data_IF_432499700420
#
_entry.id   IF_432499700420
#
_cell.length_a   1.000
_cell.length_b   1.000
_cell.length_c   1.000
_cell.angle_alpha   90.00
_cell.angle_beta   90.00
_cell.angle_gamma   90.00
#
_symmetry.space_group_name_H-M   'P 1'
#
loop_
_entity.id
_entity.type
_entity.pdbx_description
1 polymer ?
#
# COMPACT_ATOMS: atom_id res chain seq x y z
N UNK A 1 -15.99 27.39 -19.54
CA UNK A 1 -14.97 26.50 -19.52
C UNK A 1 -14.70 26.11 -18.58
N UNK A 2 -14.91 24.79 -18.50
CA UNK A 2 -14.20 23.71 -17.43
C UNK A 2 -13.25 23.66 -17.09
N UNK A 3 -12.40 23.66 -15.79
CA UNK A 3 -11.05 23.47 -15.36
C UNK A 3 -10.74 22.13 -14.96
N UNK A 4 -9.81 21.86 -15.24
CA UNK A 4 -9.53 20.37 -14.81
C UNK A 4 -7.77 20.54 -14.63
N UNK A 5 -7.34 20.53 -13.35
CA UNK A 5 -5.96 19.94 -13.09
C UNK A 5 -5.35 19.08 -13.48
N UNK A 6 -4.25 18.50 -14.06
CA UNK A 6 -3.78 17.59 -14.70
C UNK A 6 -2.27 18.06 -14.34
N UNK A 7 -1.66 16.64 -13.96
CA UNK A 7 -0.27 16.43 -13.91
C UNK A 7 0.77 17.26 -15.16
N UNK A 8 1.93 17.35 -14.61
CA UNK A 8 3.17 18.02 -15.73
C UNK A 8 3.36 17.25 -16.08
N UNK A 9 3.40 16.07 -15.82
CA UNK A 9 3.74 14.84 -16.93
C UNK A 9 2.56 14.46 -18.53
N UNK A 10 1.43 14.94 -17.69
CA UNK A 10 0.22 14.50 -18.94
C UNK A 10 0.32 15.80 -19.66
N UNK A 11 0.78 17.11 -19.28
CA UNK A 11 0.83 18.59 -20.05
C UNK A 11 1.94 18.37 -20.91
N UNK A 12 2.91 17.86 -20.82
CA UNK A 12 4.15 17.67 -21.63
C UNK A 12 3.49 17.39 -22.50
N UNK A 13 3.20 15.66 -22.68
CA UNK A 13 2.59 14.27 -23.24
C UNK A 13 1.23 15.35 -24.31
N UNK A 14 0.40 16.14 -23.75
CA UNK A 14 -0.09 16.79 -24.72
C UNK A 14 0.19 17.53 -25.47
N UNK A 15 1.37 18.76 -25.24
CA UNK A 15 2.00 18.94 -26.24
C UNK A 15 2.98 18.92 -27.03
N UNK A 16 3.45 17.52 -26.68
CA UNK A 16 4.42 16.62 -27.72
C UNK A 16 3.44 15.99 -28.71
N UNK A 17 2.12 15.59 -28.46
CA UNK A 17 0.91 15.72 -29.63
C UNK A 17 0.86 16.63 -30.20
N UNK A 18 0.30 17.94 -29.58
CA UNK A 18 -0.21 19.30 -30.26
C UNK A 18 1.24 19.25 -31.43
N UNK A 19 2.34 19.50 -30.71
CA UNK A 19 3.17 19.83 -32.23
C UNK A 19 3.53 18.97 -33.09
N UNK A 20 3.06 17.35 -32.88
CA UNK A 20 3.00 16.57 -33.72
C UNK A 20 2.05 16.72 -34.73
N UNK A 21 1.09 17.11 -34.87
CA UNK A 21 0.04 17.53 -35.55
C UNK A 21 0.37 18.88 -36.16
N UNK A 22 0.38 20.01 -35.28
CA UNK A 22 1.03 20.68 -36.30
C UNK A 22 2.42 21.01 -36.90
N UNK A 23 3.05 19.95 -37.16
CA UNK A 23 4.54 19.82 -37.99
C UNK A 23 4.24 20.01 -39.39
N UNK A 24 2.57 19.30 -39.46
CA UNK A 24 2.34 19.01 -41.28
C UNK A 24 0.98 19.50 -41.47
N UNK A 25 0.64 20.08 -40.99
CA UNK A 25 -0.93 20.79 -40.91
C UNK A 25 -0.60 22.39 -40.81
N UNK A 26 -0.85 22.70 -42.30
CA UNK A 26 -1.18 24.18 -42.62
C UNK A 26 -2.54 24.62 -42.58
N UNK A 27 -3.56 23.96 -42.54
CA UNK A 27 -4.52 24.07 -42.84
C UNK A 27 -5.70 24.58 -41.80
N UNK A 28 -4.71 24.74 -40.42
CA UNK A 28 -5.63 24.58 -39.23
C UNK A 28 -5.01 24.97 -37.92
N UNK A 29 -5.21 25.58 -36.87
CA UNK A 29 -4.50 25.18 -35.53
C UNK A 29 -5.18 24.87 -34.75
N UNK A 30 -4.81 23.77 -33.66
CA UNK A 30 -5.45 22.57 -32.87
C UNK A 30 -5.17 23.62 -31.29
N UNK A 31 -5.76 24.06 -30.78
CA UNK A 31 -5.40 24.03 -29.33
C UNK A 31 -5.36 23.05 -28.51
N UNK A 32 -4.66 23.43 -27.41
CA UNK A 32 -4.21 22.06 -26.52
C UNK A 32 -5.84 21.74 -25.99
N UNK A 33 -6.57 22.94 -25.51
CA UNK A 33 -7.94 22.49 -24.61
C UNK A 33 -8.39 21.73 -25.98
N UNK A 34 -8.50 22.02 -27.07
CA UNK A 34 -9.33 20.86 -28.12
C UNK A 34 -8.96 19.53 -28.44
N UNK A 35 -7.58 19.47 -28.45
CA UNK A 35 -6.79 18.06 -28.56
C UNK A 35 -6.96 17.41 -27.07
N UNK A 36 -7.02 17.77 -26.38
CA UNK A 36 -7.77 17.44 -24.54
C UNK A 36 -9.07 17.38 -24.79
N UNK A 37 -9.40 17.61 -25.05
CA UNK A 37 -11.46 17.18 -25.35
C UNK A 37 -11.70 16.36 -25.95
N UNK A 38 -10.75 15.82 -27.44
CA UNK A 38 -11.00 15.52 -28.22
C UNK A 38 -10.88 13.98 -27.61
N UNK A 39 -9.48 13.45 -26.88
CA UNK A 39 -8.59 12.49 -26.19
C UNK A 39 -9.74 12.26 -25.44
N UNK A 40 -10.16 13.21 -24.53
CA UNK A 40 -11.17 12.59 -23.58
C UNK A 40 -12.65 12.16 -24.15
N UNK A 41 -12.92 12.36 -25.06
CA UNK A 41 -14.60 12.43 -26.13
C UNK A 41 -14.08 10.83 -26.95
N UNK A 42 -12.90 10.63 -27.18
CA UNK A 42 -12.63 9.59 -27.84
C UNK A 42 -12.20 8.04 -26.59
N UNK A 43 -11.41 8.77 -25.79
CA UNK A 43 -11.29 7.58 -24.86
C UNK A 43 -12.31 7.33 -24.27
N UNK A 44 -13.22 7.86 -23.86
CA UNK A 44 -14.58 7.47 -23.60
C UNK A 44 -15.79 6.35 -24.31
N UNK A 45 -15.83 6.54 -25.67
CA UNK A 45 -16.04 5.87 -26.99
C UNK A 45 -15.93 4.87 -26.91
N UNK A 46 -14.36 4.83 -26.59
CA UNK A 46 -13.56 3.17 -26.83
C UNK A 46 -13.65 2.51 -25.62
N UNK A 47 -13.83 3.01 -24.32
CA UNK A 47 -13.59 2.70 -22.82
C UNK A 47 -14.20 1.05 -22.41
N UNK A 48 -13.63 0.39 -22.08
CA UNK A 48 -13.44 -1.21 -22.09
C UNK A 48 -13.70 -1.06 -20.34
N UNK A 49 -14.64 -2.31 -20.24
CA UNK A 49 -14.49 -2.74 -18.54
C UNK A 49 -13.16 -2.87 -17.89
N UNK A 50 -12.44 -3.82 -19.09
CA UNK A 50 -10.78 -3.85 -18.82
C UNK A 50 -10.29 -2.44 -18.10
N UNK A 51 -10.34 -1.15 -19.06
CA UNK A 51 -9.27 -0.28 -18.75
C UNK A 51 -10.67 0.73 -17.78
N UNK A 52 -11.71 0.27 -17.42
CA UNK A 52 -11.80 0.62 -15.85
C UNK A 52 -11.82 -0.40 -15.05
N UNK A 53 -11.22 -1.61 -14.77
CA UNK A 53 -10.81 -1.90 -13.96
C UNK A 53 -9.74 -1.80 -13.31
N UNK A 54 -8.37 -1.78 -14.58
CA UNK A 54 -7.76 -1.22 -14.45
C UNK A 54 -7.32 0.15 -14.01
N UNK A 55 -8.03 0.67 -13.62
CA UNK A 55 -8.13 2.23 -13.34
C UNK A 55 -8.92 1.65 -11.77
N UNK A 56 -10.24 1.40 -11.64
CA UNK A 56 -9.84 1.32 -10.43
C UNK A 56 -9.22 0.45 -8.95
N UNK A 57 -8.30 -0.32 -9.71
CA UNK A 57 -7.00 -0.98 -9.19
C UNK A 57 -5.88 -0.09 -8.90
N UNK A 58 -5.37 1.16 -9.82
CA UNK A 58 -4.94 2.56 -9.79
C UNK A 58 -4.86 3.30 -9.18
N UNK A 59 -6.35 3.82 -8.35
CA UNK A 59 -6.72 4.30 -8.30
C UNK A 59 -7.14 3.42 -6.93
N UNK A 60 -7.03 2.53 -6.28
CA UNK A 60 -7.60 1.78 -5.02
C UNK A 60 -6.89 2.30 -3.96
N UNK A 61 -7.24 2.77 -2.79
CA UNK A 61 -6.84 2.85 -1.57
C UNK A 61 -7.44 2.12 -0.12
N UNK A 62 -6.36 0.97 0.19
CA UNK A 62 -6.49 0.35 1.02
C UNK A 62 -6.98 1.33 2.43
N UNK A 63 -6.70 2.22 2.76
CA UNK A 63 -7.01 2.35 3.89
C UNK A 63 -8.77 3.36 3.86
N UNK A 64 -8.95 4.02 2.90
CA UNK A 64 -10.89 4.35 2.74
C UNK A 64 -11.65 2.91 2.34
N UNK A 65 -10.83 1.89 1.91
CA UNK A 65 -11.48 0.31 1.70
C UNK A 65 -12.03 -0.12 2.88
N UNK A 66 -10.92 -0.07 4.18
CA UNK A 66 -10.72 -0.56 5.17
C UNK A 66 -11.85 0.30 6.07
N UNK A 67 -11.64 1.38 5.50
CA UNK A 67 -12.87 2.28 6.67
C UNK A 67 -14.42 1.66 5.95
N UNK A 68 -14.54 1.51 5.06
CA UNK A 68 -15.47 1.35 4.44
C UNK A 68 -16.18 -0.18 4.74
N UNK A 69 -15.45 -0.74 5.02
CA UNK A 69 -15.29 -2.27 5.17
C UNK A 69 -16.07 -2.10 6.80
N UNK A 70 -15.31 -1.19 7.52
CA UNK A 70 -15.20 -1.20 9.28
C UNK A 70 -16.86 -0.51 9.36
N UNK A 71 -17.45 0.56 8.53
CA UNK A 71 -18.45 1.16 8.49
C UNK A 71 -19.56 0.29 8.73
N UNK A 72 -19.60 -0.84 7.49
CA UNK A 72 -20.37 -2.01 7.08
C UNK A 72 -20.60 -3.05 8.63
N UNK A 73 -19.19 -3.30 9.09
CA UNK A 73 -19.47 -4.27 10.38
C UNK A 73 -19.88 -4.12 11.00
N UNK A 74 -19.75 -2.86 11.55
CA UNK A 74 -20.53 -2.26 12.61
C UNK A 74 -21.86 -2.06 12.15
N UNK A 75 -22.48 -1.74 11.62
CA UNK A 75 -23.61 -1.78 10.99
C UNK A 75 -24.40 -3.21 11.11
N UNK A 76 -23.80 -4.19 10.24
CA UNK A 76 -24.05 -5.56 10.49
C UNK A 76 -23.82 -6.37 11.28
N UNK A 77 -22.98 -6.29 12.25
CA UNK A 77 -22.46 -6.82 13.44
C UNK A 77 -21.38 -8.46 13.10
N UNK A 78 -21.43 -7.90 11.72
CA UNK A 78 -20.52 -9.70 11.23
C UNK A 78 -19.51 -9.51 10.58
N UNK A 79 -18.32 -9.61 11.64
CA UNK A 79 -16.44 -9.85 10.97
C UNK A 79 -16.46 -10.78 10.21
N UNK A 80 -15.75 -10.56 9.03
CA UNK A 80 -15.20 -11.50 7.83
C UNK A 80 -14.54 -12.07 8.58
N UNK A 81 -14.31 -13.66 8.33
CA UNK A 81 -13.31 -14.68 9.30
C UNK A 81 -11.91 -14.29 9.23
N UNK A 82 -11.58 -14.00 7.66
CA UNK A 82 -10.13 -13.10 7.05
C UNK A 82 -9.68 -11.88 7.85
N UNK A 83 -10.58 -11.12 8.48
CA UNK A 83 -10.35 -10.08 9.15
C UNK A 83 -10.05 -10.40 10.96
N UNK A 84 -10.99 -11.40 11.08
CA UNK A 84 -11.05 -11.80 12.57
C UNK A 84 -10.16 -12.50 12.60
N UNK A 85 -9.23 -13.41 11.87
CA UNK A 85 -7.68 -13.91 12.06
C UNK A 85 -6.81 -13.43 11.81
N UNK A 86 -6.85 -11.81 10.95
CA UNK A 86 -6.04 -11.10 11.25
C UNK A 86 -5.86 -10.77 12.84
N UNK A 87 -6.52 -9.83 13.12
CA UNK A 87 -6.98 -9.33 14.25
C UNK A 87 -6.18 -10.16 15.70
N UNK A 88 -7.10 -11.28 15.14
CA UNK A 88 -6.17 -12.23 16.27
C UNK A 88 -4.73 -12.76 16.24
N UNK A 89 -4.25 -12.86 15.41
CA UNK A 89 -2.85 -12.81 15.04
C UNK A 89 -2.12 -11.41 15.33
N UNK A 90 -2.28 -10.47 14.95
CA UNK A 90 -1.79 -9.10 15.26
C UNK A 90 -2.37 -9.01 17.21
N UNK A 91 -2.81 -9.29 17.87
CA UNK A 91 -3.45 -9.18 18.85
C UNK A 91 -2.25 -10.23 20.05
N UNK A 92 -2.31 -11.92 19.61
CA UNK A 92 -1.04 -12.27 19.89
C UNK A 92 0.29 -12.33 19.72
N UNK A 93 0.65 -11.49 18.52
CA UNK A 93 2.02 -11.36 18.35
C UNK A 93 2.56 -10.33 19.30
N UNK A 94 1.34 -9.14 19.49
CA UNK A 94 1.09 -7.87 20.17
C UNK A 94 1.41 -8.25 21.62
N UNK A 95 1.06 -9.57 22.46
CA UNK A 95 1.14 -10.16 23.70
C UNK A 95 2.48 -10.58 23.89
N UNK A 96 3.11 -10.11 24.70
CA UNK A 96 4.06 -11.21 25.41
C UNK A 96 3.66 -12.34 26.06
N UNK A 97 4.03 -13.53 25.27
CA UNK A 97 4.02 -15.12 25.17
C UNK A 97 4.26 -15.16 26.46
N UNK A 98 3.53 -15.71 27.44
CA UNK A 98 3.77 -16.20 29.01
C UNK A 98 5.47 -17.37 28.44
N UNK A 99 6.19 -16.45 29.08
CA UNK A 99 7.43 -17.47 29.00
C UNK A 99 6.90 -18.43 29.60
N UNK A 100 7.13 -19.35 29.07
CA UNK A 100 7.41 -20.73 29.79
C UNK A 100 8.56 -20.76 31.00
N UNK A 101 8.05 -20.75 32.32
CA UNK A 101 9.15 -20.52 33.28
C UNK A 101 9.73 -22.06 33.25
N UNK A 102 11.12 -21.43 33.08
CA UNK A 102 11.95 -22.65 32.69
C UNK A 102 11.96 -23.88 33.92
N UNK A 103 11.52 -24.65 33.64
CA UNK A 103 11.51 -26.09 34.84
C UNK A 103 13.03 -25.62 35.49
N UNK A 104 13.30 -25.07 36.51
CA UNK A 104 14.69 -25.03 37.41
C UNK A 104 15.00 -26.66 37.89
N UNK A 105 15.42 -27.37 37.06
CA UNK A 105 16.59 -28.73 37.33
C UNK A 105 16.81 -28.60 38.50
N UNK A 106 16.08 -29.69 39.21
CA UNK A 106 16.70 -30.31 40.58
C UNK A 106 17.95 -30.51 40.81
N UNK A 107 18.52 -29.51 41.93
CA UNK A 107 19.78 -29.97 42.44
C UNK A 107 19.83 -31.14 42.19
N UNK A 108 20.34 -32.56 41.44
CA UNK A 108 20.76 -34.03 41.96
C UNK A 108 21.88 -34.20 42.63
N UNK A 109 22.57 -33.10 42.56
CA UNK A 109 24.37 -32.80 42.91
C UNK A 109 24.75 -31.93 44.20
N UNK A 110 25.02 -32.46 45.72
CA UNK A 110 25.65 -31.75 46.30
C UNK A 110 26.82 -31.30 46.35
N UNK A 111 27.21 -30.52 44.87
CA UNK A 111 28.90 -30.48 44.46
C UNK A 111 28.76 -28.83 44.18
N UNK A 112 29.68 -27.97 45.01
CA UNK A 112 29.68 -26.86 44.63
C UNK A 112 30.94 -26.64 43.78
N UNK A 113 30.51 -26.13 42.59
CA UNK A 113 31.85 -25.90 41.75
C UNK A 113 32.14 -24.43 41.84
N UNK A 114 33.30 -24.13 42.38
CA UNK A 114 34.32 -22.98 42.66
C UNK A 114 35.00 -22.59 41.93
N UNK A 115 35.09 -22.10 40.94
CA UNK A 115 35.91 -21.76 40.06
C UNK A 115 36.62 -20.57 40.43
N UNK A 116 37.36 -20.49 41.73
CA UNK A 116 38.54 -19.82 42.03
C UNK A 116 39.84 -19.33 41.08
N UNK A 117 39.80 -18.09 40.32
CA UNK A 117 40.90 -17.58 39.44
C UNK A 117 42.16 -17.19 40.32
N UNK A 118 43.06 -18.60 40.19
CA UNK A 118 44.59 -18.46 41.09
C UNK A 118 45.14 -17.07 40.16
N UNK A 119 45.02 -15.88 41.06
CA UNK A 119 45.67 -14.89 40.80
C UNK A 119 47.63 -14.72 40.96
N UNK A 120 48.27 -15.55 39.86
CA UNK A 120 49.87 -15.44 39.77
C UNK A 120 50.17 -14.47 40.20
N UNK A 121 50.85 -13.95 41.41
CA UNK A 121 51.68 -12.87 41.72
C UNK A 121 53.26 -13.42 41.50
N UNK A 122 53.69 -13.00 40.22
CA UNK A 122 55.00 -13.14 39.79
C UNK A 122 56.04 -11.45 39.69
N UNK A 123 56.77 -11.24 40.54
CA UNK A 123 58.00 -10.66 40.99
C UNK A 123 57.33 -8.82 41.00
#
# INVERSE_FOLDING_TARGET
MAKIAISKEADRALVEVLNRIDEKFDAGRATKQDLASQIIMRFVSSCTEKEIHDMRVLFFDPITAMEVKMKRIKETGVIPDSIRELLLQEFLDASPQPTAKKAKKSLNQNIIIDNVEEIKESA
#
